data_IF_930613681353
#
_entry.id   IF_930613681353
#
_cell.length_a   1.000
_cell.length_b   1.000
_cell.length_c   1.000
_cell.angle_alpha   90.00
_cell.angle_beta   90.00
_cell.angle_gamma   90.00
#
_symmetry.space_group_name_H-M   'P 1'
#
loop_
_entity.id
_entity.type
_entity.pdbx_description
1 polymer ?
#
# COMPACT_ATOMS: atom_id res chain seq x y z
N UNK A 1 8.43 -0.83 10.40
CA UNK A 1 8.53 0.47 10.38
C UNK A 1 9.81 0.88 11.78
N UNK A 2 10.28 1.81 10.82
CA UNK A 2 11.19 2.79 11.67
C UNK A 2 10.21 3.94 12.66
N UNK A 3 10.88 4.51 13.27
CA UNK A 3 10.16 5.08 14.68
C UNK A 3 9.48 6.49 14.38
N UNK A 4 9.98 7.31 13.02
CA UNK A 4 10.03 8.27 12.87
C UNK A 4 8.49 8.01 11.42
N UNK A 5 8.68 7.06 11.39
CA UNK A 5 7.37 6.69 10.33
C UNK A 5 6.57 6.68 10.93
N UNK A 6 5.58 7.55 10.03
CA UNK A 6 3.80 7.80 10.46
C UNK A 6 2.93 6.65 9.49
N UNK A 7 2.00 5.83 10.11
CA UNK A 7 1.47 4.96 10.02
C UNK A 7 -0.44 5.68 10.21
N UNK A 8 -0.74 5.61 8.90
CA UNK A 8 -2.42 6.07 9.41
C UNK A 8 -3.09 5.36 8.59
N UNK A 9 -4.67 4.89 8.76
CA UNK A 9 -5.49 4.44 8.07
C UNK A 9 -6.37 5.51 7.96
N UNK A 10 -6.81 5.62 6.22
CA UNK A 10 -7.23 6.49 5.85
C UNK A 10 -8.94 6.33 5.98
N UNK A 11 -9.41 5.03 5.37
CA UNK A 11 -10.77 4.75 5.92
C UNK A 11 -10.72 3.18 5.15
N UNK A 12 -11.98 2.51 5.33
CA UNK A 12 -12.00 1.26 5.44
C UNK A 12 -10.97 0.24 5.27
N UNK A 13 -10.17 -0.51 3.93
CA UNK A 13 -9.26 -1.01 4.35
C UNK A 13 -8.39 -0.21 3.56
N UNK A 14 -8.25 1.02 3.58
CA UNK A 14 -7.27 2.07 3.22
C UNK A 14 -5.93 2.81 4.52
N UNK A 15 -5.02 2.79 4.12
CA UNK A 15 -3.57 3.00 4.85
C UNK A 15 -2.71 3.74 4.05
N UNK A 16 -2.06 5.12 4.35
CA UNK A 16 -1.09 5.67 4.18
C UNK A 16 0.39 5.26 5.26
N UNK A 17 1.36 5.65 4.39
CA UNK A 17 2.55 5.44 5.40
C UNK A 17 3.52 6.98 4.73
N UNK A 18 3.93 7.84 6.03
CA UNK A 18 4.43 8.49 5.69
C UNK A 18 5.83 8.43 6.52
N UNK A 19 7.23 8.68 5.04
CA UNK A 19 8.44 8.11 5.76
C UNK A 19 9.34 9.02 6.15
N UNK A 20 9.22 9.76 7.13
CA UNK A 20 10.03 10.86 7.42
C UNK A 20 11.48 10.39 7.08
N UNK A 21 12.47 11.74 5.96
CA UNK A 21 14.01 11.36 6.30
C UNK A 21 14.04 9.28 5.63
N UNK A 22 13.53 9.32 4.97
CA UNK A 22 13.69 8.19 4.50
C UNK A 22 15.08 8.58 3.29
N UNK A 23 15.81 7.76 2.97
CA UNK A 23 16.38 7.90 1.88
C UNK A 23 15.73 6.86 0.94
N UNK A 24 15.83 7.01 -0.20
CA UNK A 24 15.16 6.51 -1.55
C UNK A 24 15.70 4.73 -1.42
N UNK A 25 16.61 4.42 -0.90
CA UNK A 25 16.98 2.63 -1.05
C UNK A 25 16.80 2.61 0.04
N UNK A 26 15.70 3.27 1.08
CA UNK A 26 15.86 2.48 2.52
C UNK A 26 13.84 2.76 2.05
N UNK A 27 13.31 3.54 1.09
CA UNK A 27 12.12 3.47 0.75
C UNK A 27 11.37 2.85 -0.12
N UNK A 28 12.56 2.33 -0.86
CA UNK A 28 12.40 1.06 -1.73
C UNK A 28 12.38 -0.28 -1.35
N UNK A 29 13.57 -0.26 -0.26
CA UNK A 29 13.19 -1.95 0.87
C UNK A 29 12.05 -1.78 1.31
N UNK A 30 11.64 -0.97 1.99
CA UNK A 30 10.29 -0.68 2.76
C UNK A 30 9.24 -1.08 2.05
N UNK A 31 9.40 -0.67 0.82
CA UNK A 31 8.00 -0.71 -0.20
C UNK A 31 7.95 -2.14 -0.40
N UNK A 32 9.30 -3.37 -1.32
CA UNK A 32 9.41 -4.21 -1.00
C UNK A 32 9.21 -5.09 0.35
N UNK A 33 9.77 -5.11 1.30
CA UNK A 33 8.82 -5.34 2.49
C UNK A 33 7.62 -5.69 2.94
N UNK A 34 7.34 -4.55 2.46
CA UNK A 34 5.06 -4.49 2.73
C UNK A 34 4.53 -5.65 1.69
N UNK A 35 5.35 -5.14 0.34
CA UNK A 35 4.22 -6.05 -0.93
C UNK A 35 4.74 -7.74 -0.38
N UNK A 36 6.23 -7.81 0.06
CA UNK A 36 6.41 -9.26 0.20
C UNK A 36 5.69 -10.09 1.46
N UNK A 37 5.52 -9.14 2.51
CA UNK A 37 4.49 -9.11 3.46
C UNK A 37 3.15 -9.51 3.47
N UNK A 38 2.55 -8.84 2.42
CA UNK A 38 0.84 -9.09 2.04
C UNK A 38 1.15 -10.18 1.47
N UNK A 39 2.05 -10.79 0.33
CA UNK A 39 2.27 -11.94 -0.49
C UNK A 39 2.25 -12.97 0.11
N UNK A 40 2.41 -12.76 1.69
CA UNK A 40 2.67 -14.56 2.10
C UNK A 40 0.93 -14.46 3.15
N UNK A 41 0.38 -12.94 3.68
CA UNK A 41 -0.73 -13.13 4.05
C UNK A 41 -1.94 -13.70 3.89
N UNK A 42 -2.61 -14.64 4.19
CA UNK A 42 -3.80 -14.98 4.06
C UNK A 42 -4.43 -15.08 5.57
N UNK A 43 -6.08 -15.12 5.39
CA UNK A 43 -6.44 -15.68 6.82
C UNK A 43 -7.65 -16.70 6.54
N UNK A 44 -7.99 -17.98 6.73
CA UNK A 44 -8.93 -18.57 7.24
C UNK A 44 -10.25 -18.23 7.73
N UNK A 45 -11.71 -18.24 6.71
CA UNK A 45 -12.78 -17.76 7.07
C UNK A 45 -13.97 -18.60 6.60
N UNK A 46 -14.68 -19.65 7.32
CA UNK A 46 -15.52 -20.85 7.17
C UNK A 46 -14.53 -21.66 6.26
N UNK A 47 -13.74 -22.14 6.75
CA UNK A 47 -12.75 -23.12 6.10
C UNK A 47 -12.24 -22.66 4.82
N UNK A 48 -12.70 -22.06 4.04
CA UNK A 48 -11.95 -21.17 3.23
C UNK A 48 -10.34 -20.44 3.77
N UNK A 49 -9.24 -20.69 2.77
CA UNK A 49 -8.41 -19.89 3.03
C UNK A 49 -8.45 -18.45 1.53
N UNK A 50 -8.46 -17.18 2.43
CA UNK A 50 -8.59 -15.94 1.46
C UNK A 50 -6.75 -15.55 1.75
N UNK A 51 -6.36 -15.36 0.52
CA UNK A 51 -5.18 -14.94 -0.16
C UNK A 51 -5.19 -13.21 0.08
N UNK A 52 -4.85 -12.40 1.29
CA UNK A 52 -4.45 -11.03 1.17
C UNK A 52 -3.30 -10.49 0.35
N UNK A 53 -3.50 -9.49 -0.57
CA UNK A 53 -2.89 -8.62 -1.24
C UNK A 53 -3.17 -7.13 -0.94
N UNK A 54 -2.21 -6.79 -1.56
CA UNK A 54 -2.10 -5.04 -1.62
C UNK A 54 -1.59 -4.48 -2.55
N UNK A 55 -2.08 -3.64 -3.23
CA UNK A 55 -1.66 -2.34 -4.30
C UNK A 55 -1.11 -1.16 -3.69
N UNK A 56 0.50 -0.77 -3.40
CA UNK A 56 0.90 0.32 -3.12
C UNK A 56 1.72 0.92 -4.17
N UNK A 57 1.04 2.77 -3.98
CA UNK A 57 1.53 3.83 -4.67
C UNK A 57 2.84 4.59 -3.95
N UNK A 58 3.28 5.27 -4.64
CA UNK A 58 4.35 5.67 -3.73
C UNK A 58 4.97 7.14 -4.17
N UNK A 59 5.24 8.02 -3.88
CA UNK A 59 5.53 9.38 -4.10
C UNK A 59 6.89 10.12 -3.34
N UNK A 60 7.92 10.45 -3.85
CA UNK A 60 8.56 11.67 -3.15
C UNK A 60 8.36 12.57 -2.91
N UNK A 61 8.45 13.29 -1.47
CA UNK A 61 8.06 14.41 -1.02
C UNK A 61 8.92 15.29 -0.49
N UNK A 62 9.55 16.93 -1.48
CA UNK A 62 10.42 17.26 -0.76
C UNK A 62 9.70 19.07 -0.27
N UNK A 63 10.73 19.43 0.63
CA UNK A 63 10.53 20.80 1.52
C UNK A 63 9.38 21.39 0.49
N UNK A 64 8.57 22.19 0.30
CA UNK A 64 7.77 23.23 -0.81
C UNK A 64 6.68 22.51 -1.35
N UNK A 65 7.10 20.87 -1.21
CA UNK A 65 5.79 20.41 -2.18
C UNK A 65 4.47 20.28 -1.75
N UNK A 66 3.62 20.59 -2.54
CA UNK A 66 1.92 20.28 -2.14
C UNK A 66 1.38 19.29 -1.87
N UNK A 67 1.40 19.11 -0.51
CA UNK A 67 1.36 17.47 -0.07
C UNK A 67 0.06 17.43 -0.26
N UNK A 68 -1.60 17.67 -0.62
CA UNK A 68 -2.53 17.56 -1.49
C UNK A 68 -2.42 16.55 -2.42
N UNK A 69 -1.71 17.61 -3.55
CA UNK A 69 -1.00 16.93 -5.09
C UNK A 69 0.03 15.44 -4.55
N UNK A 70 0.89 15.52 -3.54
CA UNK A 70 1.58 13.88 -3.75
C UNK A 70 0.79 13.30 -3.17
N UNK A 71 -0.44 13.23 -2.32
CA UNK A 71 -1.00 12.34 -1.46
C UNK A 71 -2.17 11.62 -2.94
N UNK A 72 -2.33 13.34 -3.81
CA UNK A 72 -3.35 12.27 -4.85
C UNK A 72 -2.47 11.51 -6.00
N UNK A 73 -1.34 11.55 -6.22
CA UNK A 73 -0.44 11.12 -6.63
C UNK A 73 0.31 9.76 -6.65
N UNK A 74 -0.09 9.48 -5.61
CA UNK A 74 0.47 8.26 -4.79
C UNK A 74 -0.59 7.48 -4.83
N UNK A 75 -1.75 8.18 -4.84
CA UNK A 75 -2.97 7.66 -5.07
C UNK A 75 -3.31 7.00 -6.20
N UNK A 76 -3.02 7.74 -7.24
CA UNK A 76 -3.42 7.39 -8.55
C UNK A 76 -2.46 6.16 -8.73
N UNK A 77 -1.27 6.23 -8.54
CA UNK A 77 -0.15 5.18 -8.90
C UNK A 77 -0.32 4.03 -8.23
N UNK A 78 -0.97 4.26 -7.18
CA UNK A 78 -1.82 2.68 -6.35
C UNK A 78 -2.54 2.06 -7.27
N UNK A 79 -3.90 3.13 -7.61
CA UNK A 79 -5.12 2.71 -8.50
C UNK A 79 -4.30 1.86 -9.93
N UNK A 80 -3.04 2.48 -10.33
CA UNK A 80 -2.48 1.93 -11.72
C UNK A 80 -1.89 0.71 -11.40
N UNK A 81 -1.35 0.16 -10.40
CA UNK A 81 -0.94 -1.20 -9.81
C UNK A 81 -2.20 -2.21 -9.44
N UNK A 82 -3.15 -1.29 -8.81
CA UNK A 82 -4.81 -2.49 -8.51
C UNK A 82 -4.94 -2.77 -9.94
N UNK A 83 -5.25 -1.31 -11.23
CA UNK A 83 -5.86 -2.00 -12.28
C UNK A 83 -5.17 -3.56 -12.91
N UNK A 84 -3.42 -2.84 -13.13
CA UNK A 84 -2.44 -3.81 -14.05
C UNK A 84 -2.59 -5.17 -13.18
N UNK A 85 -2.76 -5.34 -11.69
CA UNK A 85 -2.95 -6.10 -11.19
C UNK A 85 -4.08 -7.60 -11.21
N UNK A 86 -5.43 -6.74 -11.99
CA UNK A 86 -6.59 -6.93 -12.14
C UNK A 86 -7.30 -7.05 -10.96
N UNK A 87 -8.89 -7.13 -10.99
CA UNK A 87 -9.60 -7.04 -9.87
C UNK A 87 -10.01 -8.47 -9.66
N UNK A 88 -9.41 -9.02 -8.75
CA UNK A 88 -10.07 -10.35 -7.94
C UNK A 88 -11.42 -10.26 -7.60
N UNK A 89 -12.09 -10.16 -8.24
CA UNK A 89 -13.88 -10.08 -8.52
C UNK A 89 -13.44 -11.46 -7.59
N UNK A 90 -14.02 -11.98 -5.96
CA UNK A 90 -14.38 -13.46 -6.05
C UNK A 90 -15.80 -13.59 -6.73
N UNK A 91 -15.83 -14.20 -7.75
CA UNK A 91 -16.91 -15.04 -8.25
C UNK A 91 -17.68 -15.70 -6.72
N UNK A 92 -18.47 -14.95 -6.00
CA UNK A 92 -19.87 -15.66 -5.17
C UNK A 92 -20.30 -16.36 -5.97
N UNK A 93 -20.15 -17.22 -6.10
CA UNK A 93 -21.18 -18.54 -6.42
C UNK A 93 -21.82 -19.18 -5.56
N UNK A 94 -23.20 -17.85 -5.67
CA UNK A 94 -24.40 -18.97 -4.44
C UNK A 94 -24.65 -19.96 -4.82
#
# INVERSE_FOLDING_TARGET
>A
MRETDVVARIGGDEFSILMKGATPDHAEKKLQDIKSGFDSLFFEWKGQRIDLRASVGSVYVSSGDDVHGAQELADQRMYEIKQAKGNTRMAMSL
#
